data_IF_696594436574
#
_entry.id   IF_696594436574
#
_cell.length_a   1.000
_cell.length_b   1.000
_cell.length_c   1.000
_cell.angle_alpha   90.00
_cell.angle_beta   90.00
_cell.angle_gamma   90.00
#
_symmetry.space_group_name_H-M   'P 1'
#
loop_
_entity.id
_entity.type
_entity.pdbx_description
1 polymer ?
#
# COMPACT_ATOMS: atom_id res chain seq x y z
N UNK A 1 -33.60 -12.54 32.03
CA UNK A 1 -32.34 -12.41 31.89
C UNK A 1 -31.48 -12.71 30.22
N UNK A 2 -32.23 -13.17 29.49
CA UNK A 2 -31.80 -13.62 28.57
C UNK A 2 -31.09 -12.79 27.88
N UNK A 3 -31.42 -11.49 27.45
CA UNK A 3 -30.85 -10.68 26.65
C UNK A 3 -29.44 -9.63 26.73
N UNK A 4 -29.37 -10.09 27.78
CA UNK A 4 -27.99 -9.52 28.31
C UNK A 4 -26.29 -10.38 27.68
N UNK A 5 -26.77 -11.51 27.63
CA UNK A 5 -25.28 -12.40 26.89
C UNK A 5 -25.59 -11.94 25.35
N UNK A 6 -27.17 -11.54 24.53
CA UNK A 6 -27.07 -11.40 22.96
C UNK A 6 -26.22 -10.43 22.84
N UNK A 7 -26.47 -9.40 23.43
CA UNK A 7 -25.80 -8.03 23.17
C UNK A 7 -24.56 -8.09 23.53
N UNK A 8 -23.65 -8.56 24.52
CA UNK A 8 -22.33 -8.66 24.40
C UNK A 8 -21.64 -9.84 23.56
N UNK A 9 -22.70 -10.86 23.12
CA UNK A 9 -22.21 -11.78 21.85
C UNK A 9 -21.96 -10.63 20.61
N UNK A 10 -22.93 -10.14 20.11
CA UNK A 10 -23.03 -9.10 19.04
C UNK A 10 -22.23 -7.60 18.98
N UNK A 11 -21.85 -7.37 20.46
CA UNK A 11 -20.91 -6.27 19.81
C UNK A 11 -19.30 -7.18 20.19
N UNK A 12 -19.31 -8.01 20.56
CA UNK A 12 -18.10 -8.67 20.32
C UNK A 12 -17.86 -8.84 18.73
N UNK A 13 -18.57 -9.38 18.07
CA UNK A 13 -18.50 -10.26 16.88
C UNK A 13 -18.20 -8.89 15.96
N UNK A 14 -19.14 -7.45 16.43
CA UNK A 14 -18.65 -6.22 15.54
C UNK A 14 -17.35 -5.82 15.83
N UNK A 15 -17.00 -5.86 16.89
CA UNK A 15 -14.95 -5.67 17.92
C UNK A 15 -14.38 -6.48 16.78
N UNK A 16 -14.78 -7.80 16.80
CA UNK A 16 -13.40 -8.54 15.57
C UNK A 16 -13.94 -8.15 14.18
N UNK A 17 -14.99 -8.05 13.71
CA UNK A 17 -15.28 -7.89 12.08
C UNK A 17 -14.22 -6.31 12.38
N UNK A 18 -14.59 -5.28 12.60
CA UNK A 18 -13.52 -3.85 12.71
C UNK A 18 -12.28 -4.38 13.24
N UNK A 19 -11.88 -5.34 13.51
CA UNK A 19 -10.23 -5.47 14.21
C UNK A 19 -9.75 -6.13 13.36
N UNK A 20 -10.40 -6.54 12.28
CA UNK A 20 -10.23 -7.96 10.92
C UNK A 20 -10.06 -6.47 9.78
N UNK A 21 -10.82 -5.88 9.99
CA UNK A 21 -10.79 -4.80 8.46
C UNK A 21 -9.18 -3.93 8.72
N UNK A 22 -9.40 -3.24 10.14
CA UNK A 22 -8.34 -2.73 10.30
C UNK A 22 -6.41 -3.37 10.06
N UNK A 23 -6.34 -4.38 10.35
CA UNK A 23 -5.25 -5.66 10.21
C UNK A 23 -4.63 -5.42 9.24
N UNK A 24 -5.39 -5.48 7.46
CA UNK A 24 -5.02 -5.08 6.37
C UNK A 24 -4.35 -4.03 5.52
N UNK A 25 -5.75 -3.07 6.28
CA UNK A 25 -5.25 -1.41 5.97
C UNK A 25 -4.24 -1.09 6.73
N UNK A 26 -3.83 -1.70 7.66
CA UNK A 26 -2.93 -0.93 8.87
C UNK A 26 -1.42 -1.09 8.25
N UNK A 27 -1.04 -2.72 7.46
CA UNK A 27 0.24 -2.88 6.94
C UNK A 27 0.41 -2.75 5.26
N UNK A 28 -0.74 -2.32 4.48
CA UNK A 28 -0.27 -1.28 3.72
C UNK A 28 0.37 -0.15 3.86
N UNK A 29 -0.17 0.45 5.02
CA UNK A 29 0.29 2.13 5.23
C UNK A 29 1.60 2.07 5.85
N UNK A 30 2.01 1.13 6.52
CA UNK A 30 3.57 1.64 6.96
C UNK A 30 4.55 0.84 6.09
N UNK A 31 4.09 -0.03 5.36
CA UNK A 31 5.13 -0.51 3.42
C UNK A 31 5.42 0.62 2.63
N UNK A 32 3.69 1.64 2.73
CA UNK A 32 4.02 2.58 2.06
C UNK A 32 4.69 3.61 2.38
N UNK A 33 4.58 3.87 3.72
CA UNK A 33 5.61 5.03 4.75
C UNK A 33 7.11 4.68 4.23
N UNK A 34 7.34 3.77 3.85
CA UNK A 34 8.78 3.05 3.68
C UNK A 34 9.13 3.54 2.38
N UNK A 35 7.64 3.84 1.37
CA UNK A 35 8.27 4.41 -0.11
C UNK A 35 7.85 6.28 -0.07
N UNK A 36 7.94 6.87 1.28
CA UNK A 36 7.79 7.87 1.79
C UNK A 36 8.96 8.66 0.26
N UNK A 37 10.25 7.85 0.14
CA UNK A 37 11.52 8.69 -0.20
C UNK A 37 11.03 8.67 -1.71
N UNK A 38 10.75 7.49 -2.25
CA UNK A 38 10.04 7.79 -3.80
C UNK A 38 9.15 8.27 -3.88
N UNK A 39 8.01 9.05 -3.41
CA UNK A 39 7.10 10.11 -3.26
C UNK A 39 7.70 11.21 -4.06
N UNK A 40 8.85 11.61 -3.89
CA UNK A 40 9.14 12.86 -5.11
C UNK A 40 9.11 12.28 -6.33
N UNK A 41 9.80 11.54 -6.59
CA UNK A 41 10.05 10.73 -8.12
C UNK A 41 8.53 10.25 -8.85
N UNK A 42 7.68 9.57 -7.82
CA UNK A 42 6.55 9.19 -8.70
C UNK A 42 5.65 10.44 -8.64
N UNK A 43 5.21 11.99 -7.85
CA UNK A 43 4.92 12.72 -7.90
C UNK A 43 5.64 13.67 -9.25
N UNK A 44 6.51 13.59 -9.64
CA UNK A 44 7.04 14.42 -10.62
C UNK A 44 7.70 15.25 -10.02
N UNK A 45 8.37 15.45 -8.89
CA UNK A 45 9.44 16.58 -7.96
C UNK A 45 10.74 16.20 -7.96
N UNK A 46 11.51 14.90 -8.44
CA UNK A 46 12.53 14.49 -8.93
C UNK A 46 12.59 13.66 -10.44
N UNK A 47 13.65 14.27 -11.18
CA UNK A 47 13.90 13.23 -12.32
C UNK A 47 14.81 11.98 -11.94
N UNK A 48 14.96 11.68 -10.47
CA UNK A 48 16.16 10.33 -10.59
C UNK A 48 15.09 9.86 -9.04
N UNK A 49 15.20 8.41 -8.63
CA UNK A 49 14.88 7.92 -7.77
C UNK A 49 16.01 7.51 -6.42
N UNK A 50 16.00 8.08 -5.30
CA UNK A 50 16.73 7.72 -4.31
C UNK A 50 17.53 6.42 -4.70
N UNK A 51 18.58 6.21 -3.74
CA UNK A 51 19.23 4.71 -3.80
C UNK A 51 18.43 4.13 -2.45
N UNK A 52 17.90 4.87 -1.71
CA UNK A 52 16.62 4.58 -0.34
C UNK A 52 15.75 4.04 -0.64
N UNK A 53 14.72 4.85 -2.10
CA UNK A 53 13.96 4.35 -2.15
C UNK A 53 13.75 3.00 -3.00
N UNK A 54 14.94 3.16 -3.90
CA UNK A 54 15.10 1.75 -4.64
C UNK A 54 14.66 0.44 -3.82
N UNK A 55 15.96 0.70 -3.00
CA UNK A 55 16.17 -0.68 -1.81
C UNK A 55 14.67 -0.44 -1.10
N UNK A 56 14.03 0.40 -0.42
CA UNK A 56 12.77 -0.39 -0.16
C UNK A 56 11.85 -0.43 -1.31
N UNK A 57 11.45 -0.14 -2.50
CA UNK A 57 10.92 -0.52 -3.42
C UNK A 57 11.44 -2.08 -3.59
N UNK A 58 12.57 -2.59 -3.77
CA UNK A 58 12.77 -3.81 -3.72
C UNK A 58 12.21 -5.04 -2.48
N UNK A 59 12.22 -4.34 -1.32
CA UNK A 59 12.14 -4.71 0.26
C UNK A 59 10.35 -5.04 -0.36
N UNK A 60 9.64 -4.24 -0.71
CA UNK A 60 8.24 -3.47 -0.71
C UNK A 60 7.62 -4.72 -2.20
N UNK A 61 8.18 -4.56 -2.82
CA UNK A 61 7.90 -5.64 -4.39
C UNK A 61 7.91 -7.32 -3.51
N UNK A 62 8.79 -7.58 -3.13
CA UNK A 62 9.03 -8.95 -2.39
C UNK A 62 8.21 -9.37 -1.81
N UNK A 63 8.28 -8.25 -0.28
CA UNK A 63 7.23 -8.48 0.73
C UNK A 63 5.89 -8.40 0.48
N UNK A 64 5.47 -7.40 0.16
CA UNK A 64 4.04 -6.96 0.03
C UNK A 64 3.47 -5.83 -1.26
N UNK A 65 3.17 -6.78 -2.72
CA UNK A 65 3.01 -6.39 -4.04
C UNK A 65 1.68 -5.65 -4.03
N UNK A 66 0.86 -6.44 -3.10
CA UNK A 66 -0.33 -5.95 -3.24
C UNK A 66 -0.51 -4.91 -2.54
N UNK A 67 -0.12 -4.13 -1.85
CA UNK A 67 0.19 -2.55 -1.41
C UNK A 67 0.79 -1.60 -2.69
N UNK A 68 1.75 -2.01 -3.30
CA UNK A 68 2.17 -1.23 -4.60
C UNK A 68 1.13 -1.51 -5.55
N UNK A 69 0.17 -2.51 -5.85
CA UNK A 69 -1.26 -2.23 -6.25
C UNK A 69 -1.99 -1.50 -6.07
N UNK A 70 -2.32 -1.08 -4.72
CA UNK A 70 -3.55 -0.39 -4.38
C UNK A 70 -2.73 1.29 -4.38
N UNK A 71 -1.70 1.42 -4.25
CA UNK A 71 -1.25 2.83 -4.63
C UNK A 71 -1.29 3.42 -5.89
N UNK A 72 -1.12 2.26 -6.34
CA UNK A 72 -0.69 2.45 -8.09
C UNK A 72 -2.29 2.86 -9.23
N UNK A 73 -3.46 1.83 -8.29
CA UNK A 73 -4.51 1.62 -8.47
C UNK A 73 -5.90 3.16 -7.74
N UNK A 74 -4.64 4.17 -7.35
CA UNK A 74 -5.43 5.42 -6.84
C UNK A 74 -5.63 5.17 -5.15
N UNK A 75 -4.91 4.76 -4.80
CA UNK A 75 -4.12 4.20 -3.32
C UNK A 75 -3.42 5.57 -2.52
N UNK A 76 -2.61 6.40 -3.62
CA UNK A 76 -2.09 7.61 -3.50
C UNK A 76 -2.87 8.59 -2.77
N UNK A 77 -3.98 8.85 -3.30
CA UNK A 77 -4.95 9.79 -3.27
C UNK A 77 -5.58 9.60 -2.36
N UNK A 78 -5.55 8.39 -1.28
CA UNK A 78 -6.40 7.78 -0.35
C UNK A 78 -5.39 8.42 0.79
N UNK A 79 -3.90 8.72 0.53
CA UNK A 79 -3.38 9.43 1.48
C UNK A 79 -2.59 10.86 0.81
N UNK A 80 -3.56 11.28 0.14
CA UNK A 80 -3.86 12.57 -0.50
C UNK A 80 -2.32 13.45 -1.08
N UNK A 81 -2.04 11.93 -1.83
CA UNK A 81 -0.54 12.50 -2.60
C UNK A 81 -0.73 12.13 -3.75
N UNK A 82 -0.74 12.88 -4.74
CA UNK A 82 -0.83 12.68 -6.52
C UNK A 82 0.17 12.03 -7.09
N UNK A 83 -0.42 10.70 -7.78
CA UNK A 83 0.85 9.42 -8.25
C UNK A 83 0.81 9.94 -9.25
N UNK A 84 1.96 10.34 -10.08
CA UNK A 84 2.00 10.25 -11.55
C UNK A 84 2.15 8.94 -12.11
N UNK A 85 1.07 8.05 -12.56
CA UNK A 85 0.97 6.75 -12.95
C UNK A 85 2.29 6.47 -13.95
N UNK A 86 2.30 7.48 -15.10
CA UNK A 86 3.77 7.09 -15.42
C UNK A 86 5.18 7.20 -15.30
N UNK A 87 5.35 7.86 -14.42
CA UNK A 87 6.69 7.71 -13.49
C UNK A 87 6.86 6.51 -12.55
N UNK A 88 5.32 6.27 -12.08
CA UNK A 88 5.11 5.12 -11.07
C UNK A 88 5.64 3.50 -12.16
N UNK A 89 5.04 3.99 -12.73
CA UNK A 89 5.56 2.46 -14.05
C UNK A 89 7.03 2.64 -14.31
N UNK A 90 7.63 3.63 -14.76
CA UNK A 90 9.26 3.71 -15.22
C UNK A 90 10.03 3.52 -13.86
N UNK A 91 9.52 3.78 -12.58
CA UNK A 91 10.45 3.57 -11.16
C UNK A 91 10.72 2.44 -10.92
N UNK A 92 10.48 1.23 -11.31
CA UNK A 92 11.02 -0.13 -11.74
C UNK A 92 12.67 -0.44 -12.49
N UNK A 93 12.15 0.16 -13.36
CA UNK A 93 13.04 0.92 -14.62
C UNK A 93 14.27 1.27 -13.99
N UNK A 94 14.03 2.38 -13.33
CA UNK A 94 15.08 3.09 -12.80
C UNK A 94 15.63 2.85 -12.15
N UNK A 95 15.45 2.24 -10.90
CA UNK A 95 15.58 1.32 -10.20
C UNK A 95 16.51 0.25 -10.12
N UNK A 96 16.41 -0.39 -11.70
CA UNK A 96 16.59 -1.84 -11.84
C UNK A 96 16.25 -2.96 -11.27
N UNK A 97 14.56 -2.62 -10.66
CA UNK A 97 14.22 -3.96 -9.89
C UNK A 97 13.04 -4.21 -10.94
N UNK A 98 13.47 -5.78 -10.73
CA UNK A 98 12.30 -6.46 -11.66
C UNK A 98 10.58 -6.79 -10.55
N UNK A 99 9.93 -6.13 -11.14
CA UNK A 99 8.78 -5.98 -11.10
C UNK A 99 7.76 -7.02 -11.62
N UNK A 100 6.86 -7.66 -11.19
CA UNK A 100 5.33 -8.70 -12.14
C UNK A 100 5.00 -7.16 -12.64
N UNK A 101 4.69 -7.19 -14.13
CA UNK A 101 3.59 -6.37 -14.66
C UNK A 101 2.58 -6.18 -14.00
N UNK A 102 2.47 -4.80 -13.90
CA UNK A 102 1.50 -3.95 -13.05
C UNK A 102 -0.11 -4.58 -13.44
N UNK A 103 -0.57 -4.91 -14.74
CA UNK A 103 -1.68 -5.96 -15.45
C UNK A 103 -2.21 -7.71 -14.10
N UNK A 104 -1.15 -7.88 -13.47
CA UNK A 104 -1.00 -8.65 -12.65
C UNK A 104 -1.06 -8.68 -10.89
N UNK A 105 -1.22 -7.02 -11.25
CA UNK A 105 -1.81 -6.41 -9.48
C UNK A 105 -3.13 -7.27 -9.39
N UNK A 106 -3.43 -8.10 -9.21
CA UNK A 106 -4.17 -8.98 -8.17
C UNK A 106 -4.88 -8.72 -7.32
N UNK A 107 -5.23 -7.32 -6.75
CA UNK A 107 -5.87 -7.21 -5.45
C UNK A 107 -6.72 -8.48 -5.29
N UNK A 108 -6.66 -9.33 -4.44
CA UNK A 108 -7.10 -10.01 -3.85
C UNK A 108 -8.12 -10.16 -2.71
#
# INVERSE_FOLDING_TARGET
MAFKGIELGLALVLVIMLLGRATAQSSCTSTLASLAPCLNYVTGNSSTPSSSCCSQLSIVVQSSPQCLCSLLNGGGSTLGITINQTLALSLPGACNVKTPPVSQCKCK
#
